data_IF_157794300088
#
_entry.id   IF_157794300088
#
_cell.length_a   1.000
_cell.length_b   1.000
_cell.length_c   1.000
_cell.angle_alpha   90.00
_cell.angle_beta   90.00
_cell.angle_gamma   90.00
#
_symmetry.space_group_name_H-M   'P 1'
#
loop_
_entity.id
_entity.type
_entity.pdbx_description
1 polymer ?
#
# COMPACT_ATOMS: atom_id res chain seq x y z
N UNK A 1 5.27 27.55 -5.06
CA UNK A 1 4.24 28.53 -5.46
C UNK A 1 2.98 27.65 -5.35
N UNK A 2 3.07 27.84 -3.91
CA UNK A 2 1.02 27.66 -3.34
C UNK A 2 -0.38 28.47 -3.87
N UNK A 3 -0.98 27.74 -4.66
CA UNK A 3 -2.43 27.98 -5.09
C UNK A 3 -3.22 27.37 -5.66
N UNK A 4 -3.24 26.23 -4.88
CA UNK A 4 -4.31 24.88 -5.62
C UNK A 4 -4.82 24.12 -4.23
N UNK A 5 -4.73 25.19 -3.16
CA UNK A 5 -4.95 23.66 -1.94
C UNK A 5 -6.36 23.95 -1.01
N UNK A 6 -7.43 24.40 -1.90
CA UNK A 6 -8.25 24.96 -1.04
C UNK A 6 -10.08 24.23 -1.28
N UNK A 7 -9.80 22.95 -2.47
CA UNK A 7 -11.33 22.48 -2.93
C UNK A 7 -11.67 21.00 -2.32
N UNK A 8 -10.83 20.56 -1.60
CA UNK A 8 -11.17 19.20 -1.22
C UNK A 8 -11.17 19.13 0.64
N UNK A 9 -12.10 19.35 1.34
CA UNK A 9 -11.91 19.77 3.12
C UNK A 9 -11.86 18.09 3.49
N UNK A 10 -10.69 17.52 2.69
CA UNK A 10 -10.04 16.22 3.87
C UNK A 10 -9.15 17.00 4.59
N UNK A 11 -8.85 17.27 5.88
CA UNK A 11 -7.83 17.55 6.75
C UNK A 11 -7.52 16.18 7.08
N UNK A 12 -6.19 16.06 5.67
CA UNK A 12 -4.96 15.25 5.35
C UNK A 12 -4.13 15.79 6.32
N UNK A 13 -3.60 15.50 7.24
CA UNK A 13 -2.33 15.95 8.24
C UNK A 13 -1.03 16.36 7.07
N UNK A 14 -0.08 17.16 7.19
CA UNK A 14 1.04 17.26 6.45
C UNK A 14 2.06 16.12 6.15
N UNK A 15 2.26 15.79 7.85
CA UNK A 15 2.85 14.39 7.86
C UNK A 15 2.35 13.07 6.78
N UNK A 16 1.41 13.25 6.22
CA UNK A 16 0.91 12.44 5.14
C UNK A 16 1.15 12.56 3.76
N UNK A 17 2.13 13.46 3.35
CA UNK A 17 2.39 14.01 2.37
C UNK A 17 3.88 13.00 2.09
N UNK A 18 4.76 13.03 3.02
CA UNK A 18 5.41 12.08 3.32
C UNK A 18 5.23 10.37 2.52
N UNK A 19 3.78 10.22 2.59
CA UNK A 19 3.34 8.77 2.20
C UNK A 19 3.01 8.73 0.64
N UNK A 20 3.22 9.99 0.15
CA UNK A 20 2.59 10.02 -1.57
C UNK A 20 3.66 9.39 -2.40
N UNK A 21 4.82 9.52 -1.45
CA UNK A 21 5.90 8.95 -2.33
C UNK A 21 6.51 7.13 -2.35
N UNK A 22 5.24 7.08 -1.96
CA UNK A 22 5.09 5.54 -1.49
C UNK A 22 4.43 4.93 -2.72
N UNK A 23 3.46 5.47 -3.34
CA UNK A 23 2.88 5.60 -4.84
C UNK A 23 4.00 4.94 -5.85
N UNK A 24 4.98 5.51 -5.76
CA UNK A 24 6.27 5.16 -6.34
C UNK A 24 7.24 4.36 -6.28
N UNK A 25 7.68 3.92 -4.62
CA UNK A 25 8.68 2.96 -4.16
C UNK A 25 8.08 1.49 -4.66
N UNK A 26 6.90 1.09 -4.52
CA UNK A 26 7.18 -0.66 -5.16
C UNK A 26 7.44 -0.72 -6.52
N UNK A 27 6.83 -0.41 -6.89
CA UNK A 27 7.09 -0.30 -8.47
C UNK A 27 8.01 0.54 -8.98
N UNK A 28 8.73 1.78 -8.57
CA UNK A 28 10.27 1.55 -8.78
C UNK A 28 11.04 0.95 -8.62
N UNK A 29 10.93 0.99 -7.39
CA UNK A 29 11.82 -0.36 -6.62
C UNK A 29 11.60 -1.48 -7.06
N UNK A 30 11.18 -2.23 -7.59
CA UNK A 30 11.07 -3.15 -8.72
C UNK A 30 11.72 -3.36 -9.81
N UNK A 31 11.21 -2.18 -10.62
CA UNK A 31 11.53 -1.47 -11.99
C UNK A 31 13.19 -1.31 -11.59
N UNK A 32 13.98 -1.03 -10.94
CA UNK A 32 15.42 -0.29 -10.90
C UNK A 32 15.98 -1.56 -10.25
N UNK A 33 15.26 -2.32 -9.60
CA UNK A 33 16.16 -3.89 -8.59
C UNK A 33 15.84 -4.75 -10.19
N UNK A 34 15.36 -4.82 -11.17
CA UNK A 34 14.87 -5.66 -12.19
C UNK A 34 14.47 -4.61 -13.48
N UNK A 35 15.52 -4.70 -13.82
CA UNK A 35 15.41 -4.38 -15.45
C UNK A 35 14.41 -5.12 -16.49
N UNK A 36 14.61 -6.22 -16.43
CA UNK A 36 14.03 -7.13 -17.15
C UNK A 36 12.72 -7.38 -16.79
N UNK A 37 12.07 -7.06 -15.61
CA UNK A 37 10.81 -6.99 -14.38
C UNK A 37 10.26 -5.92 -15.61
N UNK A 38 10.82 -4.82 -15.99
CA UNK A 38 10.10 -4.00 -17.19
C UNK A 38 9.60 -4.44 -18.18
N UNK A 39 10.46 -4.78 -18.47
CA UNK A 39 10.63 -5.31 -19.93
C UNK A 39 9.29 -6.73 -19.91
N UNK A 40 8.98 -7.30 -18.97
CA UNK A 40 7.80 -8.34 -19.19
C UNK A 40 6.71 -7.30 -18.66
N UNK A 41 7.00 -6.55 -17.68
CA UNK A 41 5.36 -5.20 -17.64
C UNK A 41 5.11 -4.87 -18.78
N UNK A 42 6.19 -3.66 -19.56
CA UNK A 42 5.75 -3.40 -21.07
C UNK A 42 5.49 -3.90 -22.19
N UNK A 43 5.39 -5.57 -21.98
CA UNK A 43 5.08 -6.17 -22.80
C UNK A 43 3.55 -7.47 -22.58
N UNK A 44 3.26 -6.96 -21.23
CA UNK A 44 1.93 -7.51 -20.59
C UNK A 44 2.06 -8.68 -20.27
N UNK A 45 3.34 -9.22 -19.83
CA UNK A 45 3.52 -10.66 -19.92
C UNK A 45 3.26 -11.56 -20.77
N UNK A 46 3.39 -10.98 -21.95
CA UNK A 46 2.57 -12.02 -23.41
C UNK A 46 4.12 -13.31 -23.51
N UNK A 47 4.67 -13.44 -23.40
CA UNK A 47 5.60 -14.13 -23.48
C UNK A 47 5.78 -15.37 -22.40
N UNK A 48 5.67 -17.14 -23.21
CA UNK A 48 6.09 -18.30 -22.16
C UNK A 48 7.22 -18.12 -20.85
N UNK A 49 6.42 -17.86 -19.78
CA UNK A 49 7.72 -18.14 -18.69
C UNK A 49 7.58 -16.48 -18.11
N UNK A 50 7.10 -15.56 -18.83
CA UNK A 50 6.62 -14.00 -18.02
C UNK A 50 6.46 -14.18 -16.59
N UNK A 51 5.17 -14.46 -16.78
CA UNK A 51 4.93 -15.05 -14.88
C UNK A 51 5.31 -15.49 -14.03
N UNK A 52 5.98 -16.62 -14.31
CA UNK A 52 6.76 -17.40 -13.49
C UNK A 52 7.94 -16.70 -13.33
N UNK A 53 8.85 -16.46 -13.74
CA UNK A 53 9.85 -15.20 -13.49
C UNK A 53 9.52 -14.13 -12.95
N UNK A 54 8.36 -12.95 -13.21
CA UNK A 54 7.86 -11.81 -12.40
C UNK A 54 7.58 -12.78 -10.93
N UNK A 55 6.98 -13.66 -10.98
CA UNK A 55 6.79 -14.47 -9.62
C UNK A 55 8.09 -14.73 -8.96
N UNK A 56 8.89 -14.96 -9.24
CA UNK A 56 10.73 -15.13 -9.24
C UNK A 56 11.06 -13.91 -8.22
N UNK A 57 11.05 -13.19 -9.00
CA UNK A 57 11.37 -11.78 -8.52
C UNK A 57 10.99 -11.04 -7.59
N UNK A 58 9.25 -11.20 -7.56
CA UNK A 58 8.54 -10.71 -6.51
C UNK A 58 9.12 -11.46 -5.51
N UNK A 59 8.95 -12.75 -5.43
CA UNK A 59 9.45 -13.62 -4.11
C UNK A 59 11.30 -13.33 -3.72
N UNK A 60 11.97 -12.75 -4.25
CA UNK A 60 13.06 -12.76 -4.46
C UNK A 60 13.64 -11.30 -3.52
N UNK A 61 12.35 -10.23 -4.07
CA UNK A 61 11.96 -9.10 -3.37
C UNK A 61 11.64 -9.16 -2.10
N UNK A 62 11.73 -8.31 -1.20
CA UNK A 62 10.94 -7.80 -0.07
C UNK A 62 9.66 -7.25 -0.39
N UNK A 63 9.03 -6.80 -1.66
CA UNK A 63 8.31 -6.12 -1.91
C UNK A 63 7.34 -6.50 -1.32
N UNK A 64 6.70 -7.93 -1.22
CA UNK A 64 5.55 -8.45 -0.75
C UNK A 64 5.48 -7.96 1.22
N UNK A 65 6.34 -8.23 1.88
CA UNK A 65 6.91 -7.51 3.02
C UNK A 65 7.08 -6.35 3.38
N UNK A 66 6.86 -5.95 2.13
CA UNK A 66 6.94 -3.79 2.12
C UNK A 66 5.83 -3.37 2.50
N UNK A 67 4.88 -4.13 1.66
CA UNK A 67 3.41 -3.90 1.43
C UNK A 67 2.25 -4.30 2.42
N UNK A 68 2.94 -5.69 3.11
CA UNK A 68 1.86 -5.71 4.10
C UNK A 68 2.59 -5.12 5.14
N UNK A 69 3.71 -4.56 5.46
CA UNK A 69 4.45 -3.89 6.71
C UNK A 69 3.59 -2.26 6.69
N UNK A 70 3.20 -2.00 5.57
CA UNK A 70 2.44 -0.88 5.31
C UNK A 70 1.23 -1.10 5.55
N UNK A 71 0.29 -2.39 5.26
CA UNK A 71 -0.97 -2.67 5.50
C UNK A 71 -1.04 -2.60 7.07
N UNK A 72 -0.31 -3.25 7.61
CA UNK A 72 0.01 -3.02 9.33
C UNK A 72 -0.14 -1.35 10.22
N UNK A 73 0.86 -0.82 9.50
CA UNK A 73 1.02 0.68 9.90
C UNK A 73 -0.38 1.56 9.07
N UNK A 74 -0.75 0.73 8.39
CA UNK A 74 -2.46 2.04 8.02
C UNK A 74 -3.43 1.28 8.88
N UNK A 75 -3.78 0.41 9.12
CA UNK A 75 -4.36 -0.51 10.23
C UNK A 75 -4.50 0.38 11.32
N UNK A 76 -3.15 0.14 12.19
CA UNK A 76 -3.00 0.56 13.50
C UNK A 76 -3.14 2.50 13.24
N UNK A 77 -3.00 2.91 12.33
CA UNK A 77 -3.19 4.59 12.19
C UNK A 77 -4.52 3.82 12.52
N UNK A 78 -5.41 3.57 11.23
CA UNK A 78 -6.75 3.83 11.36
C UNK A 78 -7.37 3.23 13.16
N UNK A 79 -7.32 2.18 13.42
CA UNK A 79 -7.81 1.96 14.96
C UNK A 79 -7.16 3.18 15.93
N UNK A 80 -5.55 3.77 15.89
CA UNK A 80 -5.47 4.59 16.76
C UNK A 80 -6.34 6.37 16.62
N UNK A 81 -7.18 6.24 15.69
CA UNK A 81 -7.80 7.60 15.06
C UNK A 81 -9.76 6.88 15.43
N UNK A 82 -9.56 5.35 15.23
CA UNK A 82 -10.93 5.38 15.69
C UNK A 82 -11.62 4.92 17.21
N UNK A 83 -10.13 4.47 18.16
CA UNK A 83 -10.39 4.94 19.29
C UNK A 83 -10.73 5.88 19.96
N UNK A 84 -10.22 6.92 19.87
CA UNK A 84 -10.83 8.64 19.71
C UNK A 84 -12.04 8.80 19.86
N UNK A 85 -13.14 7.96 19.32
CA UNK A 85 -13.98 8.46 19.16
C UNK A 85 -14.78 7.59 20.82
N UNK A 86 -16.48 8.28 20.88
CA UNK A 86 -16.99 7.73 22.07
C UNK A 86 -17.05 5.67 22.28
N UNK A 87 -16.64 5.03 23.31
CA UNK A 87 -16.87 3.54 23.16
C UNK A 87 -18.42 3.37 22.32
N UNK A 88 -18.62 2.57 21.68
CA UNK A 88 -19.75 2.06 21.39
C UNK A 88 -19.80 0.50 20.07
N UNK A 89 -20.68 -0.70 20.13
CA UNK A 89 -20.65 -1.26 19.25
C UNK A 89 -20.35 -0.86 18.14
N UNK A 90 -20.36 0.29 17.58
CA UNK A 90 -20.20 0.33 16.06
C UNK A 90 -18.69 0.81 15.86
N UNK A 91 -18.30 1.18 16.83
CA UNK A 91 -16.50 1.68 17.01
C UNK A 91 -16.19 0.51 16.79
N UNK A 92 -15.95 -0.29 17.96
CA UNK A 92 -15.49 -1.80 18.12
C UNK A 92 -15.47 -2.61 16.72
N UNK A 93 -17.07 -2.73 16.13
CA UNK A 93 -17.05 -3.28 14.63
C UNK A 93 -16.13 -2.79 13.64
N UNK A 94 -15.56 -1.30 13.53
CA UNK A 94 -14.62 -0.39 12.56
C UNK A 94 -13.48 -1.21 13.40
N UNK A 95 -13.08 -1.26 14.26
CA UNK A 95 -11.79 -1.89 14.85
C UNK A 95 -11.76 -3.24 14.25
N UNK A 96 -11.93 -3.72 14.91
CA UNK A 96 -12.41 -5.58 13.96
C UNK A 96 -12.45 -5.44 11.80
N UNK A 97 -13.03 -4.93 11.68
CA UNK A 97 -12.52 -4.07 10.39
C UNK A 97 -11.69 -3.84 9.87
N UNK A 98 -10.82 -3.28 10.69
CA UNK A 98 -9.13 -2.83 10.00
C UNK A 98 -8.63 -3.98 10.80
N UNK A 99 -8.68 -5.00 11.18
CA UNK A 99 -7.99 -6.45 11.15
C UNK A 99 -8.39 -7.35 10.44
N UNK A 100 -9.52 -7.59 10.25
CA UNK A 100 -9.94 -8.29 8.89
C UNK A 100 -8.95 -8.08 7.97
N UNK A 101 -8.95 -7.03 7.16
CA UNK A 101 -8.13 -6.63 6.25
C UNK A 101 -6.67 -7.08 6.44
N UNK A 102 -5.80 -7.04 7.50
CA UNK A 102 -4.78 -7.90 7.17
C UNK A 102 -4.64 -9.78 7.48
N UNK A 103 -5.48 -9.77 8.00
CA UNK A 103 -5.82 -11.62 8.16
C UNK A 103 -6.38 -12.57 6.69
N UNK A 104 -6.85 -11.23 6.13
CA UNK A 104 -8.12 -12.13 5.32
C UNK A 104 -7.05 -12.90 4.36
N UNK A 105 -7.11 -13.84 4.64
CA UNK A 105 -6.93 -15.44 3.19
C UNK A 105 -7.92 -15.07 2.03
N UNK A 106 -6.74 -15.37 1.18
CA UNK A 106 -7.55 -15.39 -0.86
C UNK A 106 -8.37 -16.85 -0.90
#
# INVERSE_FOLDING_TARGET
MCALFFLLGLLIPWWWLQDINFRLTAREKLATAFPEMNAMIMRRFRLPGDVDRARQYVLQSDGVQQTTYLAQRYCHEAVREISKLRPSPERDALIQLSEIVLTRDK
#
